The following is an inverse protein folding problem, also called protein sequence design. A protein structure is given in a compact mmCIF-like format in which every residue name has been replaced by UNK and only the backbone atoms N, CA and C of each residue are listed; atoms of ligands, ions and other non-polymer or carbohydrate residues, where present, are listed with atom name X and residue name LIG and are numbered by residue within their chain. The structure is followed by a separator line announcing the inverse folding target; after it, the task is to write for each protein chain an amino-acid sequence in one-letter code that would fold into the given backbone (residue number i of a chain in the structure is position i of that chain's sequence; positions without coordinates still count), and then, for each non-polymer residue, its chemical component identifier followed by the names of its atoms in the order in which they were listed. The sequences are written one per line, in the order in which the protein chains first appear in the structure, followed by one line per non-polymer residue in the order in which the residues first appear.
data_IF_093833280270
#
_entry.id   IF_093833280270
#
_cell.length_a   1.000
_cell.length_b   1.000
_cell.length_c   1.000
_cell.angle_alpha   90.00
_cell.angle_beta   90.00
_cell.angle_gamma   90.00
#
_symmetry.space_group_name_H-M   'P 1'
#
loop_
_entity.id
_entity.type
_entity.pdbx_description
1 polymer ?
#
# COMPACT_ATOMS: atom_id res chain seq x y z
N UNK A 1 14.04 -9.42 56.23
CA UNK A 1 12.81 -9.53 55.56
C UNK A 1 11.65 -8.12 55.50
N UNK A 2 12.19 -6.93 54.88
CA UNK A 2 11.50 -5.76 54.83
C UNK A 2 12.21 -5.49 53.28
N UNK A 3 11.01 -5.99 52.49
CA UNK A 3 9.65 -5.44 52.04
C UNK A 3 10.30 -4.66 50.97
N UNK A 4 10.32 -5.01 49.54
CA UNK A 4 10.58 -4.88 48.24
C UNK A 4 9.41 -4.19 47.73
N UNK A 5 8.64 -3.40 48.93
CA UNK A 5 7.13 -2.80 48.16
C UNK A 5 7.63 -1.48 48.84
N UNK A 6 8.59 -0.81 49.44
CA UNK A 6 8.89 0.86 49.18
C UNK A 6 9.74 1.60 48.39
N UNK A 7 10.43 0.61 47.28
CA UNK A 7 10.88 0.86 45.77
C UNK A 7 9.49 1.87 44.90
N UNK A 8 8.31 1.09 45.24
CA UNK A 8 7.54 1.55 43.85
C UNK A 8 6.42 2.73 44.25
N UNK A 9 7.15 3.28 45.57
CA UNK A 9 6.10 4.42 45.93
C UNK A 9 6.80 5.64 45.50
N UNK A 10 7.92 5.65 45.58
CA UNK A 10 9.08 7.36 45.17
C UNK A 10 9.34 7.18 43.45
N UNK A 11 8.62 6.50 43.08
CA UNK A 11 8.74 7.58 41.58
C UNK A 11 7.45 7.92 40.88
N UNK A 12 6.76 8.18 41.69
CA UNK A 12 5.04 8.95 41.43
C UNK A 12 5.29 10.12 41.50
N UNK A 13 6.15 10.84 42.24
CA UNK A 13 6.54 12.46 42.30
C UNK A 13 7.71 13.08 42.02
N UNK A 14 8.12 12.81 40.12
CA UNK A 14 8.85 13.64 39.39
C UNK A 14 7.56 14.08 38.34
N UNK A 15 7.45 15.36 39.00
CA UNK A 15 6.28 16.10 38.08
C UNK A 15 6.68 16.04 36.78
N UNK A 16 5.28 15.33 36.08
CA UNK A 16 4.87 15.84 34.68
C UNK A 16 5.37 17.19 34.51
N UNK A 17 6.16 17.41 33.68
CA UNK A 17 6.58 18.99 33.55
C UNK A 17 5.76 18.62 31.63
N UNK A 18 4.49 19.22 31.66
CA UNK A 18 4.28 19.56 30.38
C UNK A 18 4.71 19.36 29.12
N UNK A 19 4.51 17.85 29.17
CA UNK A 19 4.58 17.91 27.71
C UNK A 19 3.39 18.02 26.89
N UNK A 20 3.58 19.05 26.25
CA UNK A 20 2.61 19.68 25.11
C UNK A 20 2.07 18.31 24.55
N UNK A 21 1.03 17.98 24.73
CA UNK A 21 0.43 16.77 24.09
C UNK A 21 0.38 16.98 22.93
N UNK A 22 1.74 15.92 22.42
CA UNK A 22 1.85 16.15 20.97
C UNK A 22 0.27 15.17 20.12
N UNK A 23 -0.63 15.95 19.97
CA UNK A 23 -1.48 15.79 19.29
C UNK A 23 -1.15 14.97 18.37
N UNK A 24 -1.26 13.46 18.47
CA UNK A 24 -1.30 12.47 17.48
C UNK A 24 -1.89 13.08 15.93
N UNK A 25 -1.63 14.06 15.44
CA UNK A 25 -2.43 14.24 13.88
C UNK A 25 -2.60 12.98 13.32
N UNK A 26 -3.70 12.57 13.71
CA UNK A 26 -4.22 11.35 12.43
C UNK A 26 -4.33 12.02 11.06
N UNK A 27 -4.01 10.72 10.18
CA UNK A 27 -4.58 11.16 8.61
C UNK A 27 -5.69 11.73 8.69
N UNK A 28 -5.73 12.80 8.17
CA UNK A 28 -6.80 13.78 8.22
C UNK A 28 -6.98 13.74 6.42
N UNK A 29 -7.94 13.59 5.81
CA UNK A 29 -8.95 13.42 4.82
C UNK A 29 -10.09 14.19 4.54
N UNK A 30 -10.17 15.30 3.66
CA UNK A 30 -11.03 15.89 3.55
C UNK A 30 -12.30 15.88 2.37
N UNK A 31 -11.72 15.28 1.47
CA UNK A 31 -12.81 15.19 0.19
C UNK A 31 -12.57 13.37 0.08
N UNK A 32 -13.27 12.90 -0.06
CA UNK A 32 -13.35 11.28 -0.80
C UNK A 32 -14.27 11.62 -2.06
N UNK A 33 -13.70 10.89 -2.86
CA UNK A 33 -14.62 10.83 -4.52
C UNK A 33 -13.92 9.17 -4.82
N UNK A 34 -14.78 8.63 -5.46
CA UNK A 34 -14.66 7.38 -6.17
C UNK A 34 -15.04 7.68 -7.57
N UNK A 35 -14.09 7.54 -8.47
CA UNK A 35 -13.71 7.75 -9.51
C UNK A 35 -14.53 7.07 -10.42
N UNK A 36 -15.11 7.38 -11.24
CA UNK A 36 -15.91 6.69 -12.95
C UNK A 36 -15.14 6.58 -14.27
N UNK A 37 -13.61 6.99 -14.11
CA UNK A 37 -13.30 6.93 -14.89
C UNK A 37 -11.66 7.16 -14.83
N UNK A 38 -10.89 6.46 -15.82
CA UNK A 38 -9.17 6.37 -15.27
C UNK A 38 -8.87 8.21 -15.31
N UNK A 39 -9.33 8.77 -17.08
CA UNK A 39 -9.21 10.21 -17.26
C UNK A 39 -9.36 11.17 -15.89
N UNK A 40 -10.66 11.07 -14.95
CA UNK A 40 -10.98 11.39 -13.94
C UNK A 40 -10.30 11.25 -12.49
N UNK A 41 -9.72 9.84 -12.29
CA UNK A 41 -8.92 9.97 -11.61
C UNK A 41 -7.55 10.26 -11.26
N UNK A 42 -7.01 10.22 -12.79
CA UNK A 42 -5.74 10.89 -12.99
C UNK A 42 -5.59 12.54 -12.91
N UNK A 43 -6.78 13.21 -13.30
CA UNK A 43 -7.21 14.18 -13.09
C UNK A 43 -7.39 15.02 -11.74
N UNK A 44 -7.69 14.12 -10.96
CA UNK A 44 -8.08 14.80 -9.73
C UNK A 44 -6.62 14.38 -8.90
N UNK A 45 -5.80 13.06 -9.49
CA UNK A 45 -4.59 13.08 -8.62
C UNK A 45 -3.56 14.30 -8.79
N UNK A 46 -3.88 14.74 -10.15
CA UNK A 46 -2.83 15.57 -10.12
C UNK A 46 -2.94 17.62 -9.58
N UNK A 47 -4.08 17.41 -8.32
CA UNK A 47 -4.50 18.38 -7.73
C UNK A 47 -3.38 18.35 -6.65
N UNK A 48 -2.84 19.69 -5.98
CA UNK A 48 -2.08 19.15 -4.69
C UNK A 48 -2.66 18.46 -3.59
N UNK A 49 -2.48 17.66 -2.52
CA UNK A 49 -2.41 17.16 -1.76
C UNK A 49 -3.90 15.67 -2.02
N UNK A 50 -3.74 15.95 -3.37
CA UNK A 50 -4.76 14.64 -3.72
C UNK A 50 -4.18 13.06 -3.63
N UNK A 51 -4.34 12.33 -3.06
CA UNK A 51 -3.91 10.64 -2.98
C UNK A 51 -4.74 9.84 -3.58
N UNK A 52 -4.19 8.96 -4.55
CA UNK A 52 -5.09 7.76 -4.72
C UNK A 52 -4.98 6.33 -3.67
N UNK A 53 -6.05 5.99 -3.69
CA UNK A 53 -6.41 5.00 -2.55
C UNK A 53 -6.06 3.68 -3.00
N UNK A 54 -5.36 2.79 -2.64
CA UNK A 54 -5.35 1.30 -2.04
C UNK A 54 -5.73 1.00 -0.65
N UNK A 55 -5.33 -0.29 -0.60
CA UNK A 55 -6.10 -0.22 0.80
C UNK A 55 -5.85 0.20 2.16
N UNK A 56 -5.23 1.45 1.74
CA UNK A 56 -4.57 2.49 2.87
C UNK A 56 -3.76 1.90 4.16
N UNK A 57 -3.30 0.82 3.74
CA UNK A 57 -2.63 -0.11 4.96
C UNK A 57 -1.92 1.08 5.99
N UNK A 58 -0.80 1.41 5.04
CA UNK A 58 0.41 2.48 5.51
C UNK A 58 -0.24 3.11 5.44
N UNK A 59 -0.96 4.30 4.57
CA UNK A 59 -1.59 6.04 4.96
C UNK A 59 -2.33 6.24 6.04
N UNK A 60 -3.24 4.88 6.26
CA UNK A 60 -3.85 5.38 7.75
C UNK A 60 -2.92 5.33 8.82
N UNK A 61 -1.77 4.88 8.85
CA UNK A 61 -0.90 4.72 10.12
C UNK A 61 -0.02 5.94 10.08
N UNK A 62 0.30 6.98 9.21
CA UNK A 62 0.45 8.36 9.21
C UNK A 62 -0.41 9.59 9.54
N UNK A 63 0.68 10.78 9.32
CA UNK A 63 -0.14 11.86 10.29
C UNK A 63 -0.16 12.87 9.00
N UNK A 64 -0.37 12.55 7.41
CA UNK A 64 -0.59 13.51 6.30
C UNK A 64 -2.11 14.13 6.46
N UNK A 65 -1.87 15.23 5.84
CA UNK A 65 -3.52 16.25 5.59
C UNK A 65 -3.50 15.99 3.82
N UNK A 66 -4.49 15.02 3.55
CA UNK A 66 -4.74 14.74 2.42
C UNK A 66 -6.64 15.63 2.24
N UNK A 67 -5.81 16.36 0.97
CA UNK A 67 -7.28 17.32 0.53
C UNK A 67 -8.29 16.40 -0.12
N UNK A 68 -7.95 15.54 -1.05
CA UNK A 68 -9.32 14.17 -1.87
C UNK A 68 -8.33 13.26 -2.00
N UNK A 69 -8.96 12.19 -1.48
CA UNK A 69 -8.77 10.51 -1.06
C UNK A 69 -9.56 9.93 -2.69
N UNK A 70 -8.86 9.44 -3.57
CA UNK A 70 -9.54 8.92 -4.77
C UNK A 70 -9.31 7.38 -4.61
N UNK A 71 -10.81 6.76 -5.16
CA UNK A 71 -11.13 5.49 -4.84
C UNK A 71 -10.79 4.96 -6.34
N UNK A 72 -10.37 3.84 -6.54
CA UNK A 72 -10.41 3.27 -8.24
C UNK A 72 -11.22 2.09 -7.64
N UNK A 73 -12.10 1.70 -7.24
CA UNK A 73 -12.48 0.65 -6.95
C UNK A 73 -13.97 0.10 -8.11
N UNK A 74 -14.20 1.13 -8.45
CA UNK A 74 -15.00 0.69 -9.89
C UNK A 74 -14.18 1.07 -11.40
N UNK A 75 -12.79 1.16 -11.16
CA UNK A 75 -12.04 0.44 -12.65
C UNK A 75 -12.05 -0.21 -13.16
N UNK A 76 -12.21 -1.26 -12.27
CA UNK A 76 -12.12 -3.16 -12.92
C UNK A 76 -10.37 -3.16 -12.91
N UNK A 77 -10.08 -2.35 -11.74
CA UNK A 77 -8.48 -3.03 -11.67
C UNK A 77 -8.21 -3.63 -10.65
N UNK A 78 -9.25 -4.74 -10.07
CA UNK A 78 -8.84 -5.36 -8.90
C UNK A 78 -8.94 -7.42 -9.40
N UNK A 79 -8.63 -7.34 -11.13
CA UNK A 79 -8.77 -8.34 -11.28
C UNK A 79 -7.29 -8.75 -12.14
N UNK A 80 -7.46 -9.74 -12.10
CA UNK A 80 -5.47 -10.57 -12.28
C UNK A 80 -6.52 -11.94 -13.62
N UNK A 81 -5.68 -10.95 -15.19
CA UNK A 81 -6.27 -11.81 -15.80
C UNK A 81 -4.80 -12.62 -16.69
N UNK A 82 -5.01 -13.58 -17.19
CA UNK A 82 -4.38 -14.63 -17.17
C UNK A 82 -4.10 -15.24 -18.35
N UNK A 83 -3.46 -15.11 -18.96
CA UNK A 83 -2.52 -15.54 -20.63
C UNK A 83 -1.65 -16.60 -20.56
N UNK A 84 -1.71 -17.44 -21.95
CA UNK A 84 -0.49 -18.82 -21.86
C UNK A 84 1.28 -18.00 -21.13
N UNK A 85 1.31 -17.26 -21.55
CA UNK A 85 2.40 -16.70 -20.92
C UNK A 85 2.96 -15.44 -20.33
N UNK A 86 2.18 -14.62 -19.54
CA UNK A 86 1.91 -13.35 -19.07
C UNK A 86 0.32 -13.37 -18.18
N UNK A 87 0.73 -13.00 -16.77
CA UNK A 87 0.04 -12.28 -15.74
C UNK A 87 -0.44 -10.70 -15.51
N UNK A 88 -1.74 -10.61 -16.29
CA UNK A 88 -1.44 -8.82 -15.74
C UNK A 88 -2.17 -8.48 -14.42
N UNK A 89 -1.93 -8.47 -13.55
CA UNK A 89 -2.32 -7.81 -12.07
C UNK A 89 -2.82 -6.53 -11.69
N UNK A 90 -4.06 -6.39 -12.02
CA UNK A 90 -4.87 -5.21 -11.19
C UNK A 90 -3.95 -4.40 -10.40
N UNK A 91 -3.92 -3.39 -10.38
CA UNK A 91 -3.32 -2.54 -9.25
C UNK A 91 -4.42 -2.22 -7.91
N UNK A 92 -5.58 -2.57 -8.40
CA UNK A 92 -6.41 -2.92 -6.96
C UNK A 92 -6.40 -4.29 -6.22
N UNK A 93 -5.79 -5.08 -7.10
CA UNK A 93 -5.95 -6.37 -6.80
C UNK A 93 -5.31 -6.40 -5.22
N UNK A 94 -5.95 -7.38 -4.42
CA UNK A 94 -5.57 -7.60 -3.20
C UNK A 94 -4.18 -8.20 -2.85
N UNK A 95 -3.78 -8.18 -1.82
CA UNK A 95 -2.74 -9.37 -1.90
C UNK A 95 -3.07 -11.11 -1.56
N UNK A 96 -4.23 -10.72 -0.83
CA UNK A 96 -5.29 -12.06 -0.37
C UNK A 96 -5.12 -12.84 -1.92
N UNK A 97 -5.93 -11.91 -3.11
CA UNK A 97 -6.32 -12.48 -4.16
C UNK A 97 -4.86 -13.22 -4.70
N UNK A 98 -3.68 -12.58 -4.92
CA UNK A 98 -2.46 -12.95 -4.89
C UNK A 98 -2.09 -13.91 -4.49
N UNK A 99 -2.18 -14.45 -3.29
CA UNK A 99 -1.83 -15.20 -1.98
C UNK A 99 -2.49 -16.58 -2.55
N UNK A 100 -3.87 -16.31 -3.16
CA UNK A 100 -4.44 -17.64 -3.77
C UNK A 100 -4.82 -17.79 -5.11
N UNK A 101 -4.16 -16.98 -5.72
CA UNK A 101 -4.25 -17.71 -7.28
C UNK A 101 -3.87 -18.58 -8.16
N UNK A 102 -4.15 -19.84 -8.50
CA UNK A 102 -4.24 -21.09 -8.94
C UNK A 102 -2.77 -21.15 -9.93
N UNK A 103 -3.17 -20.03 -11.15
CA UNK A 103 -2.31 -19.50 -11.80
C UNK A 103 -0.83 -19.35 -11.87
N UNK A 104 -0.94 -18.28 -10.68
CA UNK A 104 0.46 -18.31 -10.29
C UNK A 104 0.97 -18.86 -9.83
N UNK A 105 0.48 -20.04 -8.51
CA UNK A 105 1.10 -20.96 -8.48
C UNK A 105 1.53 -22.24 -9.45
N UNK A 106 0.73 -22.74 -9.87
CA UNK A 106 0.79 -23.46 -10.78
C UNK A 106 2.16 -23.06 -11.92
N UNK A 107 2.55 -21.93 -12.21
CA UNK A 107 3.89 -21.16 -13.48
C UNK A 107 4.65 -21.00 -11.93
N UNK A 108 4.87 -20.50 -10.69
CA UNK A 108 5.77 -20.06 -9.77
C UNK A 108 5.71 -21.07 -8.66
N UNK A 109 5.12 -22.23 -8.54
CA UNK A 109 5.20 -22.59 -7.31
C UNK A 109 4.10 -22.22 -6.39
N UNK A 110 4.57 -22.14 -4.97
CA UNK A 110 4.34 -21.75 -4.25
C UNK A 110 5.02 -20.20 -3.74
N UNK A 111 6.19 -19.54 -4.52
CA UNK A 111 6.90 -18.74 -3.71
C UNK A 111 6.03 -17.25 -3.66
N UNK A 112 5.21 -17.09 -5.11
CA UNK A 112 4.78 -16.00 -4.83
C UNK A 112 3.67 -15.97 -3.62
N UNK A 113 2.71 -17.13 -3.02
CA UNK A 113 2.00 -17.23 -2.06
C UNK A 113 2.90 -16.80 -0.94
N UNK A 114 4.27 -17.82 -1.20
CA UNK A 114 4.74 -17.33 0.41
C UNK A 114 5.14 -15.73 -0.12
N UNK A 115 5.80 -14.99 -0.25
CA UNK A 115 6.03 -13.83 0.03
C UNK A 115 4.68 -13.24 0.44
N UNK A 116 3.82 -13.43 0.07
CA UNK A 116 2.68 -12.46 0.81
C UNK A 116 2.10 -12.93 2.11
N UNK A 117 2.19 -14.44 2.39
CA UNK A 117 1.47 -15.28 3.36
C UNK A 117 1.83 -14.59 4.89
N UNK A 118 2.86 -14.27 5.09
CA UNK A 118 3.40 -13.68 6.49
C UNK A 118 3.31 -12.24 6.28
N UNK A 119 2.62 -11.65 5.44
CA UNK A 119 2.33 -10.27 5.84
C UNK A 119 1.28 -10.10 6.59
N UNK A 120 1.52 -9.58 7.44
CA UNK A 120 0.80 -8.98 9.09
C UNK A 120 -0.37 -10.84 9.12
N UNK A 121 -1.26 -10.33 8.66
CA UNK A 121 -2.69 -11.31 8.47
C UNK A 121 -3.61 -11.29 7.71
N UNK A 122 -4.30 -12.24 7.44
CA UNK A 122 -5.52 -12.05 6.29
C UNK A 122 -6.58 -11.35 6.28
N UNK A 123 -6.76 -10.46 7.23
CA UNK A 123 -7.26 -9.30 7.27
C UNK A 123 -6.80 -7.74 6.31
N UNK A 124 -5.49 -7.84 6.81
CA UNK A 124 -4.89 -7.28 6.05
C UNK A 124 -5.04 -7.05 4.87
N UNK A 125 -4.44 -8.36 4.42
CA UNK A 125 -4.19 -8.98 3.30
C UNK A 125 -5.46 -8.59 2.12
N UNK A 126 -6.52 -8.91 2.99
CA UNK A 126 -7.90 -8.33 2.54
C UNK A 126 -8.17 -7.25 1.65
N UNK A 127 -7.16 -6.11 2.21
CA UNK A 127 -7.47 -4.76 2.12
C UNK A 127 -5.89 -4.43 1.48
N UNK A 128 -4.95 -4.38 1.66
CA UNK A 128 -3.86 -4.28 1.22
C UNK A 128 -3.67 -4.74 -0.14
N UNK A 129 -3.16 -3.32 -1.18
CA UNK A 129 -3.40 -4.04 -2.84
C UNK A 129 -1.63 -3.95 -3.15
N UNK A 130 -1.87 -4.88 -3.97
CA UNK A 130 -0.64 -5.04 -5.15
C UNK A 130 0.11 -3.61 -5.25
N UNK A 131 -1.06 -2.66 -6.09
CA UNK A 131 -0.15 -1.57 -6.63
C UNK A 131 -0.18 -0.65 -5.39
N UNK A 132 -0.84 -0.63 -4.25
CA UNK A 132 -0.15 0.49 -3.10
C UNK A 132 1.46 -0.38 -2.69
N UNK A 133 1.26 -1.95 -2.51
CA UNK A 133 2.68 -1.85 -2.59
C UNK A 133 3.92 -1.65 -3.29
N UNK A 134 3.40 -1.95 -4.22
CA UNK A 134 4.68 -1.28 -6.16
C UNK A 134 4.84 0.18 -5.82
N UNK A 135 3.95 1.56 -5.55
CA UNK A 135 4.11 2.77 -5.51
C UNK A 135 4.52 3.00 -4.26
N UNK A 136 3.86 2.19 -3.14
CA UNK A 136 4.53 2.80 -1.97
C UNK A 136 6.27 3.08 -2.11
N UNK A 137 6.83 1.97 -3.07
CA UNK A 137 8.63 1.76 -3.31
C UNK A 137 9.18 1.40 -1.67
N UNK A 138 8.49 0.77 -0.99
CA UNK A 138 9.18 0.62 0.24
C UNK A 138 10.47 -0.46 0.31
N UNK A 139 11.36 -0.34 1.07
CA UNK A 139 12.90 -1.11 0.58
C UNK A 139 12.71 -1.97 1.18
N UNK A 140 11.62 -2.92 2.33
CA UNK A 140 10.76 -3.85 2.92
C UNK A 140 9.67 -4.33 2.64
N UNK A 141 9.50 -4.09 1.50
CA UNK A 141 8.01 -4.50 0.86
C UNK A 141 8.43 -5.69 -0.20
N UNK A 142 8.11 -7.06 0.74
CA UNK A 142 8.22 -8.43 0.15
C UNK A 142 7.63 -8.45 -0.70
N UNK A 143 6.60 -8.15 -1.62
CA UNK A 143 5.79 -8.03 -2.93
C UNK A 143 6.48 -6.95 -3.93
N UNK A 144 7.47 -6.37 -3.45
CA UNK A 144 7.73 -5.69 -4.26
C UNK A 144 9.44 -6.16 -4.90
N UNK A 145 10.12 -7.02 -3.92
CA UNK A 145 11.40 -7.76 -4.02
C UNK A 145 10.96 -8.59 -4.85
N UNK A 146 9.21 -9.80 -4.72
CA UNK A 146 9.38 -10.52 -5.51
C UNK A 146 9.13 -10.22 -6.54
N UNK A 147 8.64 -9.60 -6.75
CA UNK A 147 8.49 -9.10 -8.27
C UNK A 147 9.47 -8.37 -9.11
N UNK A 148 10.50 -7.86 -8.08
CA UNK A 148 11.56 -7.11 -8.91
C UNK A 148 12.17 -8.23 -9.22
N UNK A 149 12.48 -9.85 -8.64
CA UNK A 149 13.22 -11.11 -9.23
C UNK A 149 12.45 -11.63 -10.64
N UNK A 150 11.14 -11.35 -11.10
CA UNK A 150 10.77 -11.73 -11.99
C UNK A 150 10.86 -10.56 -13.00
N UNK A 151 10.46 -10.83 -14.35
CA UNK A 151 10.74 -10.17 -15.81
C UNK A 151 9.19 -8.98 -15.42
N UNK A 152 9.33 -8.29 -14.77
CA UNK A 152 7.28 -7.58 -14.17
C UNK A 152 7.86 -6.32 -14.89
N UNK A 153 6.94 -6.15 -15.24
CA UNK A 153 6.51 -4.06 -16.37
C UNK A 153 5.39 -3.73 -15.14
N UNK A 154 5.21 -2.82 -15.11
CA UNK A 154 4.25 -2.00 -14.73
C UNK A 154 3.61 -0.95 -16.08
N UNK A 155 2.20 -1.17 -15.98
CA UNK A 155 1.38 -0.20 -16.83
C UNK A 155 1.08 1.61 -16.11
N UNK A 156 1.16 2.31 -16.43
CA UNK A 156 1.01 3.75 -16.19
C UNK A 156 0.42 4.22 -17.03
N UNK A 157 -0.64 5.08 -16.36
CA UNK A 157 -1.89 5.63 -17.10
C UNK A 157 -1.42 6.75 -18.35
N UNK A 158 -0.49 7.51 -17.77
CA UNK A 158 0.44 8.47 -18.71
C UNK A 158 1.50 7.94 -19.50
N UNK A 159 2.15 7.31 -18.63
CA UNK A 159 3.58 6.82 -19.09
C UNK A 159 4.05 5.40 -19.52
N UNK A 160 2.49 5.03 -19.51
CA UNK A 160 2.52 3.47 -20.89
C UNK A 160 3.73 2.47 -20.04
N UNK A 161 3.96 1.21 -20.94
CA UNK A 161 4.34 -0.02 -19.65
C UNK A 161 6.10 0.22 -19.92
N UNK A 162 6.29 0.04 -18.37
CA UNK A 162 8.17 0.40 -18.82
C UNK A 162 8.42 -1.18 -17.28
N UNK A 163 9.44 -1.30 -17.67
CA UNK A 163 10.06 -2.22 -16.35
C UNK A 163 9.93 -1.77 -14.95
N UNK A 164 9.35 -2.71 -13.90
CA UNK A 164 9.22 -2.51 -12.49
C UNK A 164 10.47 -1.72 -11.52
N UNK A 165 12.07 -2.54 -12.17
CA UNK A 165 13.04 -1.59 -11.94
C UNK A 165 13.40 -0.61 -12.30
N UNK A 166 12.93 0.24 -13.51
CA UNK A 166 12.57 1.36 -13.74
C UNK A 166 11.88 1.95 -13.23
N UNK A 167 10.92 2.07 -12.99
CA UNK A 167 9.63 2.13 -12.40
C UNK A 167 10.39 2.70 -10.71
N UNK A 168 10.95 2.18 -10.19
CA UNK A 168 10.98 2.29 -9.16
C UNK A 168 12.08 2.94 -8.67
N UNK A 169 13.12 2.97 -10.00
CA UNK A 169 14.13 4.07 -9.79
C UNK A 169 13.93 5.62 -10.47
N UNK A 170 12.71 5.53 -11.20
CA UNK A 170 12.28 7.03 -11.64
C UNK A 170 11.83 7.89 -10.12
N UNK A 171 12.49 9.18 -10.14
CA UNK A 171 11.03 10.11 -9.86
C UNK A 171 9.73 10.03 -9.66
N UNK A 172 9.56 9.89 -8.17
CA UNK A 172 7.45 9.59 -8.31
C UNK A 172 7.09 11.33 -8.70
N UNK A 173 6.15 10.93 -9.38
CA UNK A 173 5.40 11.76 -9.79
C UNK A 173 3.67 10.86 -9.89
N UNK A 174 2.72 12.00 -10.15
CA UNK A 174 1.42 11.52 -10.12
C UNK A 174 0.85 10.99 -10.90
N UNK A 175 1.19 10.20 -11.70
CA UNK A 175 0.38 9.12 -12.57
C UNK A 175 -0.19 7.81 -12.14
N UNK A 176 -0.93 7.19 -12.70
CA UNK A 176 -1.75 6.22 -11.85
C UNK A 176 -1.19 4.88 -12.16
N UNK A 177 -0.87 4.17 -11.43
CA UNK A 177 -0.49 2.62 -11.67
C UNK A 177 -1.67 1.90 -12.08
N UNK A 178 -1.40 1.33 -12.93
CA UNK A 178 -2.84 0.55 -13.98
C UNK A 178 -2.68 -1.18 -13.52
N UNK A 179 -1.45 -1.55 -13.53
CA UNK A 179 -0.96 -2.92 -13.38
C UNK A 179 0.12 -3.29 -13.34
#
# INVERSE_FOLDING_TARGET
MISTFALFLCLENKRVKDTKERRRILLTITDYVKAKTLEEAYELNQARNSRVMGGMMWMRLGNARVKTVIDLSELGLDQIEETDHVFKIGAMCTLRQLELHQGLREMYGDGIAECVRHIVGVQFRNQATVGGSIYGRFGFSDVLTALLALDTFVELYNGGIIRLSEFVNRKKDKDLLLS
#
